data_IF_023693888488
#
_entry.id   IF_023693888488
#
_cell.length_a   1.000
_cell.length_b   1.000
_cell.length_c   1.000
_cell.angle_alpha   90.00
_cell.angle_beta   90.00
_cell.angle_gamma   90.00
#
_symmetry.space_group_name_H-M   'P 1'
#
loop_
_entity.id
_entity.type
_entity.pdbx_description
1 polymer ?
#
# COMPACT_ATOMS: atom_id res chain seq x y z
N UNK A 1 51.39 -24.10 15.14
CA UNK A 1 50.51 -22.93 16.14
C UNK A 1 50.88 -21.62 15.61
N UNK A 2 50.84 -21.61 14.76
CA UNK A 2 50.66 -20.11 13.96
C UNK A 2 49.62 -19.77 13.13
N UNK A 3 48.98 -20.59 12.56
CA UNK A 3 47.38 -20.31 11.91
C UNK A 3 46.42 -19.67 12.36
N UNK A 4 46.50 -19.92 13.82
CA UNK A 4 44.61 -19.33 14.52
C UNK A 4 44.66 -17.65 14.35
N UNK A 5 46.33 -17.33 14.71
CA UNK A 5 46.59 -16.26 14.82
C UNK A 5 46.04 -15.24 13.23
N UNK A 6 46.42 -15.65 12.06
CA UNK A 6 46.31 -15.09 11.11
C UNK A 6 44.55 -14.68 10.41
N UNK A 7 44.19 -15.86 11.40
CA UNK A 7 42.42 -15.99 10.63
C UNK A 7 41.44 -15.22 11.82
N UNK A 8 41.94 -14.98 13.12
CA UNK A 8 41.61 -13.77 13.93
C UNK A 8 41.79 -12.64 13.24
N UNK A 9 43.00 -12.25 12.89
CA UNK A 9 43.33 -10.99 12.52
C UNK A 9 42.78 -10.41 11.12
N UNK A 10 42.82 -11.31 10.31
CA UNK A 10 41.69 -11.25 8.94
C UNK A 10 40.34 -10.73 9.16
N UNK A 11 39.53 -11.36 9.75
CA UNK A 11 37.93 -11.50 10.55
C UNK A 11 38.13 -10.17 11.34
N UNK A 12 39.17 -9.69 12.04
CA UNK A 12 39.11 -8.25 12.71
C UNK A 12 39.17 -6.71 11.55
N UNK A 13 40.02 -7.43 10.32
CA UNK A 13 39.72 -6.12 9.27
C UNK A 13 38.45 -6.11 8.11
N UNK A 14 37.76 -7.10 8.62
CA UNK A 14 36.23 -7.24 7.99
C UNK A 14 35.37 -6.04 8.00
N UNK A 15 35.08 -5.65 9.38
CA UNK A 15 34.06 -4.77 9.99
C UNK A 15 34.11 -3.25 10.07
N UNK A 16 34.99 -2.99 8.47
CA UNK A 16 35.30 -1.33 8.21
C UNK A 16 34.86 -0.53 6.97
N UNK A 17 34.54 -1.46 6.10
CA UNK A 17 33.79 -0.17 4.84
C UNK A 17 32.39 -0.38 5.53
N UNK A 18 32.58 0.40 5.54
CA UNK A 18 30.86 1.33 6.12
C UNK A 18 31.22 2.90 5.16
N UNK A 19 30.57 2.26 3.72
CA UNK A 19 30.20 3.84 2.51
C UNK A 19 28.88 4.45 3.56
N UNK A 20 29.39 5.46 4.44
CA UNK A 20 28.08 6.10 5.07
C UNK A 20 27.68 7.67 4.42
N UNK A 21 26.45 7.20 3.28
CA UNK A 21 25.94 8.00 2.65
C UNK A 21 25.45 9.05 3.29
N UNK A 22 25.62 10.09 3.61
CA UNK A 22 25.16 11.12 4.47
C UNK A 22 23.91 12.76 3.53
N UNK A 23 22.57 12.54 3.98
CA UNK A 23 21.69 13.27 3.39
C UNK A 23 22.43 15.36 4.14
N UNK A 24 22.12 15.74 2.97
CA UNK A 24 22.42 17.04 3.43
C UNK A 24 21.33 17.96 2.95
N UNK A 25 21.10 18.95 3.34
CA UNK A 25 19.88 19.81 2.97
C UNK A 25 20.91 21.08 2.71
N UNK A 26 20.82 22.00 1.97
CA UNK A 26 21.16 23.37 1.59
C UNK A 26 20.18 24.71 2.19
N UNK A 27 20.51 25.46 1.84
CA UNK A 27 19.95 26.65 2.39
C UNK A 27 18.74 27.35 1.55
N UNK A 28 18.31 26.51 0.34
CA UNK A 28 17.29 26.40 -0.32
C UNK A 28 16.35 25.41 0.14
N UNK A 29 16.43 24.34 0.78
CA UNK A 29 15.74 23.21 1.04
C UNK A 29 16.09 21.78 0.41
N UNK A 30 17.31 22.00 -1.07
CA UNK A 30 17.29 21.44 -1.64
C UNK A 30 18.25 20.03 -0.91
N UNK A 31 17.46 18.73 -1.18
CA UNK A 31 18.57 17.70 -0.40
C UNK A 31 19.56 17.09 -1.64
N UNK A 32 20.45 16.80 -0.84
CA UNK A 32 21.70 15.81 -1.69
C UNK A 32 22.02 15.07 -0.88
N UNK A 33 22.78 13.80 -1.26
CA UNK A 33 23.24 12.75 -0.56
C UNK A 33 25.08 12.99 -0.78
N UNK A 34 25.84 12.61 0.33
CA UNK A 34 26.92 12.79 -0.39
C UNK A 34 28.03 11.91 0.94
N UNK A 35 28.79 10.85 -0.05
CA UNK A 35 29.63 10.53 0.73
C UNK A 35 30.94 10.70 1.73
N UNK A 36 31.03 11.83 1.52
CA UNK A 36 32.08 12.90 2.04
C UNK A 36 31.74 13.55 3.34
N UNK A 37 30.74 13.75 3.08
CA UNK A 37 30.00 14.86 4.49
C UNK A 37 29.11 15.97 3.52
N UNK A 38 28.89 16.85 4.39
CA UNK A 38 28.12 17.96 3.84
C UNK A 38 28.57 19.34 3.76
N UNK A 39 28.95 19.93 2.88
CA UNK A 39 29.76 20.91 2.58
C UNK A 39 29.06 22.11 3.76
N UNK A 40 30.03 23.28 3.59
CA UNK A 40 29.88 24.25 4.62
C UNK A 40 28.82 25.02 4.35
N UNK A 41 27.94 25.15 5.07
CA UNK A 41 26.68 26.14 5.12
C UNK A 41 25.69 25.18 4.46
N UNK A 42 25.61 23.79 4.23
CA UNK A 42 24.73 22.49 4.00
C UNK A 42 24.49 22.03 5.52
N UNK A 43 22.83 21.43 5.90
CA UNK A 43 22.82 21.31 7.37
C UNK A 43 22.52 19.56 7.00
N UNK A 44 23.48 18.66 8.11
CA UNK A 44 23.20 17.09 7.97
C UNK A 44 21.70 17.19 8.43
N UNK A 45 21.34 16.14 7.64
CA UNK A 45 19.68 15.57 7.87
C UNK A 45 20.21 14.43 8.20
N UNK A 46 20.26 13.67 9.75
CA UNK A 46 20.06 12.64 10.30
C UNK A 46 19.12 12.26 9.67
N UNK A 47 19.18 10.70 8.95
CA UNK A 47 17.76 10.00 7.97
C UNK A 47 16.96 9.70 9.71
N UNK A 48 17.21 9.59 10.95
CA UNK A 48 16.16 9.35 11.50
C UNK A 48 16.64 8.03 12.31
N UNK A 49 17.85 7.72 12.32
CA UNK A 49 18.32 6.14 12.83
C UNK A 49 18.35 6.55 14.23
N UNK A 50 18.57 7.15 15.19
CA UNK A 50 18.51 7.91 16.35
C UNK A 50 17.46 7.19 17.02
N UNK A 51 18.01 6.49 17.45
CA UNK A 51 16.46 6.09 18.93
C UNK A 51 15.91 6.45 19.66
N UNK A 52 16.53 7.97 19.47
CA UNK A 52 15.79 8.94 20.24
C UNK A 52 14.72 9.77 19.60
N UNK A 53 15.20 10.16 18.08
CA UNK A 53 14.01 10.50 17.51
C UNK A 53 12.33 10.16 17.10
N UNK A 54 11.99 8.87 17.77
CA UNK A 54 10.68 8.67 18.11
C UNK A 54 10.68 9.39 19.53
N UNK A 55 11.56 9.88 20.68
CA UNK A 55 11.20 10.10 21.73
C UNK A 55 10.66 11.42 21.81
N UNK A 56 10.26 12.54 21.36
CA UNK A 56 10.20 13.52 21.27
C UNK A 56 8.81 14.48 20.74
N UNK A 57 7.27 12.99 20.93
CA UNK A 57 6.20 13.26 21.02
C UNK A 57 5.35 12.26 21.89
N UNK A 58 4.97 13.17 22.91
CA UNK A 58 4.10 12.37 23.95
C UNK A 58 2.80 11.95 23.80
N UNK A 59 2.71 11.90 22.27
CA UNK A 59 1.27 11.16 22.02
C UNK A 59 1.93 9.42 21.93
N UNK A 60 1.41 9.40 23.98
CA UNK A 60 1.11 8.11 24.53
C UNK A 60 1.15 6.93 23.07
N UNK A 61 1.38 5.92 22.62
CA UNK A 61 0.76 5.33 21.45
C UNK A 61 -0.65 4.83 22.03
N UNK A 62 -1.69 5.21 21.37
CA UNK A 62 -3.02 4.64 21.57
C UNK A 62 -2.91 3.10 20.93
N UNK A 63 -3.99 2.34 21.57
CA UNK A 63 -3.78 1.09 21.09
C UNK A 63 -4.01 1.07 20.00
N UNK A 64 -4.46 1.88 18.99
CA UNK A 64 -4.39 1.83 17.70
C UNK A 64 -3.02 1.63 16.82
N UNK A 65 -2.01 2.12 17.59
CA UNK A 65 -0.64 2.40 17.10
C UNK A 65 -0.04 1.42 17.02
N UNK A 66 -0.45 0.42 18.30
CA UNK A 66 -0.03 -1.10 18.81
C UNK A 66 -0.56 -2.08 17.38
N UNK A 67 -1.84 -2.06 17.30
CA UNK A 67 -1.93 -2.80 16.33
C UNK A 67 -2.12 -2.63 14.82
N UNK A 68 -1.44 -1.63 14.71
CA UNK A 68 -1.00 -1.13 12.94
C UNK A 68 0.08 -1.94 12.81
N UNK A 69 1.02 -1.77 14.37
CA UNK A 69 2.79 -2.24 13.95
C UNK A 69 2.23 -4.12 13.75
N UNK A 70 1.41 -4.64 14.58
CA UNK A 70 0.92 -6.33 14.75
C UNK A 70 0.50 -6.39 13.15
N UNK A 71 -0.38 -5.82 12.87
CA UNK A 71 -0.50 -5.59 11.65
C UNK A 71 0.38 -5.37 10.25
N UNK A 72 1.21 -5.09 10.73
CA UNK A 72 2.34 -4.33 9.69
C UNK A 72 3.68 -5.64 9.90
N UNK A 73 3.46 -6.46 10.90
CA UNK A 73 4.59 -7.98 11.05
C UNK A 73 3.74 -9.11 10.55
N UNK A 74 2.54 -9.31 10.62
CA UNK A 74 2.03 -9.92 10.21
C UNK A 74 2.07 -10.24 8.36
N UNK A 75 1.53 -8.89 8.14
CA UNK A 75 1.80 -8.73 6.31
C UNK A 75 3.43 -9.23 6.36
N UNK A 76 3.97 -8.83 7.04
CA UNK A 76 5.50 -8.97 6.28
C UNK A 76 5.59 -10.34 6.22
N UNK A 77 5.24 -11.35 7.65
CA UNK A 77 5.00 -12.56 7.71
C UNK A 77 4.89 -13.39 6.47
N UNK A 78 3.54 -12.68 6.04
CA UNK A 78 2.92 -13.52 4.97
C UNK A 78 3.68 -13.32 3.70
N UNK A 79 4.27 -12.02 3.41
CA UNK A 79 5.19 -12.02 2.06
C UNK A 79 6.54 -12.78 2.40
N UNK A 80 7.31 -13.11 3.18
CA UNK A 80 8.23 -13.78 3.42
C UNK A 80 7.87 -15.61 2.95
N UNK A 81 6.64 -15.44 3.71
CA UNK A 81 6.31 -17.30 3.51
C UNK A 81 5.34 -17.13 1.98
N UNK A 82 5.16 -16.54 1.04
CA UNK A 82 4.71 -16.10 -0.17
C UNK A 82 5.80 -16.56 -1.14
N UNK A 83 6.77 -15.93 -0.96
CA UNK A 83 8.10 -15.67 -1.65
C UNK A 83 9.05 -17.30 -1.49
N UNK A 84 9.16 -17.87 -0.20
CA UNK A 84 9.78 -18.60 0.28
C UNK A 84 9.27 -19.81 -0.82
N UNK A 85 7.80 -20.35 -0.59
CA UNK A 85 6.42 -20.70 -1.27
C UNK A 85 6.84 -20.62 -2.76
N UNK A 86 7.00 -19.78 -3.09
CA UNK A 86 7.73 -19.29 -4.65
C UNK A 86 8.44 -19.63 -5.16
N UNK A 87 9.79 -19.67 -4.35
CA UNK A 87 11.01 -20.06 -4.64
C UNK A 87 11.02 -21.52 -4.87
N UNK A 88 10.58 -21.99 -3.29
CA UNK A 88 10.32 -24.02 -3.64
C UNK A 88 9.68 -24.55 -4.67
N UNK A 89 8.51 -23.68 -5.20
CA UNK A 89 7.69 -23.99 -6.33
C UNK A 89 8.65 -24.18 -7.70
N UNK A 90 9.50 -22.77 -7.89
CA UNK A 90 10.59 -22.77 -9.05
C UNK A 90 11.25 -23.63 -8.79
N UNK A 91 11.91 -24.18 -7.97
CA UNK A 91 13.13 -25.52 -7.61
C UNK A 91 12.55 -26.36 -7.99
N UNK A 92 11.51 -27.11 -7.87
CA UNK A 92 10.56 -28.04 -8.21
C UNK A 92 10.87 -28.66 -9.30
N UNK A 93 11.44 -29.46 -9.25
CA UNK A 93 11.72 -29.88 -11.15
C UNK A 93 9.61 -30.62 -11.80
N UNK A 94 9.66 -29.93 -13.11
CA UNK A 94 8.40 -30.99 -13.79
C UNK A 94 8.44 -31.95 -13.52
N UNK A 95 7.39 -32.20 -12.22
CA UNK A 95 6.71 -33.39 -11.81
C UNK A 95 5.84 -33.96 -13.55
N UNK A 96 6.60 -34.25 -14.59
CA UNK A 96 6.07 -34.81 -15.40
C UNK A 96 4.13 -35.35 -15.10
N UNK A 97 3.46 -34.29 -15.42
CA UNK A 97 1.99 -34.86 -14.86
C UNK A 97 1.30 -35.69 -16.22
N UNK A 98 0.68 -36.62 -15.87
CA UNK A 98 0.52 -37.73 -16.68
C UNK A 98 -0.82 -36.54 -17.77
N UNK A 99 -0.65 -37.05 -19.22
CA UNK A 99 -1.56 -36.23 -19.55
C UNK A 99 -3.08 -36.10 -19.28
N UNK A 100 -3.28 -35.37 -18.65
CA UNK A 100 -4.38 -35.24 -17.89
C UNK A 100 -5.53 -34.65 -19.06
N UNK A 101 -6.15 -35.43 -19.38
CA UNK A 101 -7.28 -34.92 -20.89
C UNK A 101 -7.90 -33.53 -20.09
N UNK A 102 -7.95 -32.66 -21.20
CA UNK A 102 -8.47 -31.43 -20.78
C UNK A 102 -9.45 -31.20 -20.47
N UNK A 103 -10.54 -32.10 -20.41
CA UNK A 103 -12.11 -32.31 -20.60
C UNK A 103 -12.25 -32.03 -19.09
N UNK A 104 -11.22 -33.04 -18.64
CA UNK A 104 -11.37 -33.13 -16.85
C UNK A 104 -10.53 -31.82 -15.95
N UNK A 105 -9.83 -31.65 -16.53
CA UNK A 105 -9.54 -30.43 -16.13
C UNK A 105 -10.05 -28.95 -16.19
N UNK A 106 -11.31 -28.69 -17.37
CA UNK A 106 -11.91 -28.18 -17.27
C UNK A 106 -13.13 -28.19 -16.51
N UNK A 107 -13.46 -29.55 -16.60
CA UNK A 107 -14.42 -29.79 -15.32
C UNK A 107 -13.81 -29.63 -14.08
N UNK A 108 -12.70 -29.64 -13.32
CA UNK A 108 -12.31 -29.55 -12.09
C UNK A 108 -12.19 -27.39 -12.12
N UNK A 109 -11.99 -27.06 -13.10
CA UNK A 109 -12.09 -25.77 -12.85
C UNK A 109 -13.42 -24.98 -12.58
N UNK A 110 -14.42 -25.77 -13.77
CA UNK A 110 -15.99 -25.17 -13.06
C UNK A 110 -16.49 -25.86 -12.09
N UNK A 111 -16.17 -26.84 -11.29
CA UNK A 111 -16.41 -27.04 -10.13
C UNK A 111 -15.91 -26.15 -8.81
N UNK A 112 -14.60 -25.82 -8.69
CA UNK A 112 -14.10 -24.72 -8.38
C UNK A 112 -14.60 -23.66 -7.89
N UNK A 113 -15.10 -23.13 -9.65
CA UNK A 113 -15.91 -21.80 -9.75
C UNK A 113 -17.09 -21.59 -9.07
N UNK A 114 -17.51 -22.92 -9.03
CA UNK A 114 -19.24 -22.67 -8.80
C UNK A 114 -19.22 -23.19 -7.20
N UNK A 115 -18.05 -23.91 -6.43
CA UNK A 115 -17.95 -23.64 -4.74
C UNK A 115 -17.18 -22.16 -4.17
N UNK A 116 -16.84 -21.83 -5.07
CA UNK A 116 -16.29 -20.41 -4.59
C UNK A 116 -17.42 -19.46 -4.63
N UNK A 117 -18.28 -19.97 -5.52
CA UNK A 117 -19.66 -18.63 -5.80
C UNK A 117 -20.21 -19.21 -4.17
N UNK A 118 -20.68 -20.20 -4.64
CA UNK A 118 -21.32 -20.87 -3.34
C UNK A 118 -20.76 -19.95 -1.58
N UNK A 119 -19.64 -20.48 -1.95
CA UNK A 119 -18.98 -19.68 -0.29
C UNK A 119 -19.34 -18.10 -0.27
N UNK A 120 -18.85 -17.58 -1.14
CA UNK A 120 -19.47 -15.86 -1.49
C UNK A 120 -21.14 -15.67 -1.20
N UNK A 121 -21.82 -16.67 -1.77
CA UNK A 121 -23.28 -16.57 -1.48
C UNK A 121 -23.33 -16.51 0.03
N UNK A 122 -22.70 -17.62 0.58
CA UNK A 122 -22.72 -18.00 2.17
C UNK A 122 -22.28 -17.03 3.05
N UNK A 123 -21.15 -16.45 2.24
CA UNK A 123 -20.50 -15.58 3.61
C UNK A 123 -21.28 -14.17 3.22
N UNK A 124 -21.95 -13.60 2.08
CA UNK A 124 -22.66 -12.21 1.45
C UNK A 124 -24.04 -12.63 2.95
N UNK A 125 -24.64 -13.90 2.87
CA UNK A 125 -26.00 -14.10 3.62
C UNK A 125 -25.58 -13.86 4.90
N UNK A 126 -24.50 -14.38 5.73
CA UNK A 126 -23.84 -14.48 6.74
C UNK A 126 -23.81 -12.86 7.57
N UNK A 127 -22.89 -12.20 6.22
CA UNK A 127 -23.44 -10.32 6.61
C UNK A 127 -24.20 -9.96 6.65
N UNK A 128 -25.28 -10.50 5.62
CA UNK A 128 -26.69 -10.32 6.07
C UNK A 128 -27.72 -10.30 7.23
N UNK A 129 -26.91 -11.01 7.93
CA UNK A 129 -27.77 -11.61 9.29
C UNK A 129 -27.86 -10.52 10.13
N UNK A 130 -28.81 -10.18 9.78
CA UNK A 130 -29.66 -9.09 11.48
C UNK A 130 -28.90 -9.20 13.16
N UNK A 131 -28.92 -10.86 13.06
CA UNK A 131 -28.61 -10.96 14.44
C UNK A 131 -26.97 -10.64 14.43
N UNK A 132 -26.41 -10.63 13.99
CA UNK A 132 -24.76 -10.63 13.75
C UNK A 132 -24.30 -9.42 13.93
N UNK A 133 -24.85 -8.54 13.80
CA UNK A 133 -24.47 -6.80 14.04
C UNK A 133 -25.32 -6.25 15.14
N UNK A 134 -26.38 -6.82 16.40
CA UNK A 134 -26.06 -6.70 17.73
C UNK A 134 -24.90 -6.25 18.08
N UNK A 135 -23.89 -5.43 18.04
CA UNK A 135 -23.16 -4.61 18.89
C UNK A 135 -23.79 -4.18 19.99
N UNK A 136 -23.96 -4.99 21.26
CA UNK A 136 -24.42 -4.33 22.18
C UNK A 136 -22.98 -3.62 22.81
N UNK A 137 -22.98 -2.30 22.50
CA UNK A 137 -22.02 -1.32 23.52
C UNK A 137 -22.01 -2.01 24.80
N UNK A 138 -20.93 -1.90 25.34
CA UNK A 138 -21.44 -2.45 27.18
C UNK A 138 -22.03 -1.42 27.66
N UNK A 139 -22.28 -0.08 27.38
CA UNK A 139 -23.17 0.38 28.05
C UNK A 139 -24.85 0.03 28.29
N UNK A 140 -25.24 -0.71 27.33
CA UNK A 140 -26.42 -0.91 27.09
C UNK A 140 -27.58 -0.10 26.86
N UNK A 141 -27.24 0.56 26.30
CA UNK A 141 -27.97 1.76 25.40
C UNK A 141 -28.89 1.55 24.21
N UNK A 142 -29.67 0.93 23.83
CA UNK A 142 -30.49 0.87 22.95
C UNK A 142 -30.39 2.20 21.81
N UNK A 143 -29.83 2.80 21.43
CA UNK A 143 -29.90 3.89 20.36
C UNK A 143 -30.97 3.44 19.16
N UNK A 144 -32.59 3.43 19.42
CA UNK A 144 -33.42 2.73 18.49
C UNK A 144 -34.69 2.72 18.69
N UNK A 145 -34.98 4.06 19.01
CA UNK A 145 -36.75 4.37 19.47
C UNK A 145 -36.38 6.19 18.19
N UNK A 146 -37.41 5.73 17.10
CA UNK A 146 -37.86 7.31 16.53
C UNK A 146 -38.29 7.79 17.59
N UNK A 147 -37.62 9.58 18.05
CA UNK A 147 -38.13 10.33 18.54
C UNK A 147 -39.39 10.79 18.61
N UNK A 148 -40.73 10.84 19.16
CA UNK A 148 -41.50 11.18 19.55
C UNK A 148 -41.51 12.63 19.82
N UNK A 149 -42.73 13.27 19.20
CA UNK A 149 -42.77 14.70 19.21
C UNK A 149 -42.74 15.12 21.20
N UNK A 150 -42.04 16.17 21.71
CA UNK A 150 -42.03 16.46 22.55
C UNK A 150 -42.56 18.27 22.75
N UNK A 151 -43.70 17.72 23.27
CA UNK A 151 -44.57 19.66 23.13
C UNK A 151 -43.95 20.20 24.70
N UNK A 152 -43.78 21.30 24.84
CA UNK A 152 -43.68 22.58 25.78
C UNK A 152 -42.07 23.01 25.30
N UNK A 153 -41.90 23.86 24.31
CA UNK A 153 -42.07 25.49 24.79
C UNK A 153 -41.12 26.12 25.60
N UNK A 154 -40.37 26.96 24.94
CA UNK A 154 -39.77 27.73 25.18
C UNK A 154 -38.79 28.76 24.13
N UNK A 155 -39.38 29.65 24.00
CA UNK A 155 -38.80 30.93 22.66
C UNK A 155 -37.08 31.30 24.01
N UNK A 156 -36.49 31.28 22.89
CA UNK A 156 -35.66 32.54 22.46
C UNK A 156 -34.61 32.18 21.14
N UNK A 157 -35.06 32.70 20.22
CA UNK A 157 -34.55 32.70 19.09
C UNK A 157 -32.87 33.04 19.23
N UNK A 158 -32.17 31.95 18.49
CA UNK A 158 -30.48 32.03 18.03
C UNK A 158 -30.73 31.65 16.43
N UNK A 159 -30.67 32.39 15.37
CA UNK A 159 -30.99 31.65 13.97
C UNK A 159 -29.18 31.25 13.93
N UNK A 160 -29.32 29.80 14.24
CA UNK A 160 -28.61 28.79 13.62
C UNK A 160 -28.91 28.03 12.60
N UNK A 161 -29.30 28.84 11.43
CA UNK A 161 -29.47 28.25 10.05
C UNK A 161 -28.31 26.69 10.10
N UNK A 162 -29.14 25.49 10.20
CA UNK A 162 -28.55 24.50 10.47
C UNK A 162 -28.29 23.98 9.04
N UNK A 163 -26.68 24.47 8.56
CA UNK A 163 -26.50 23.95 7.07
C UNK A 163 -26.32 22.53 6.99
N UNK A 164 -27.66 21.88 6.59
CA UNK A 164 -27.28 20.29 6.18
C UNK A 164 -26.34 20.47 5.52
N UNK A 165 -25.01 20.05 6.03
CA UNK A 165 -24.22 19.67 5.03
C UNK A 165 -24.34 18.25 4.67
N UNK A 166 -24.72 18.21 3.19
CA UNK A 166 -24.88 16.31 2.63
C UNK A 166 -23.23 15.99 2.55
N UNK A 167 -23.72 14.86 2.55
CA UNK A 167 -22.28 14.12 3.01
C UNK A 167 -21.32 14.39 1.94
N UNK A 168 -19.79 14.24 2.33
CA UNK A 168 -19.05 15.43 1.31
C UNK A 168 -18.64 14.84 0.44
N UNK A 169 -18.55 15.45 -0.89
CA UNK A 169 -19.12 14.95 -2.44
C UNK A 169 -17.60 13.69 -2.65
N UNK A 170 -17.67 12.97 -3.16
CA UNK A 170 -17.25 11.68 -3.31
C UNK A 170 -15.81 12.12 -3.44
N UNK A 171 -14.98 11.71 -3.45
CA UNK A 171 -13.78 12.00 -3.96
C UNK A 171 -13.32 11.64 -5.42
N UNK A 172 -12.97 12.85 -6.19
CA UNK A 172 -12.46 12.19 -7.93
C UNK A 172 -11.91 10.62 -7.94
N UNK A 173 -12.31 10.04 -8.74
CA UNK A 173 -11.35 8.87 -8.94
C UNK A 173 -10.23 9.19 -10.04
N UNK A 174 -8.95 9.14 -9.25
CA UNK A 174 -8.04 9.85 -9.82
C UNK A 174 -7.14 8.71 -10.67
N UNK A 175 -7.99 6.79 -10.72
CA UNK A 175 -7.55 5.98 -11.33
C UNK A 175 -7.53 6.34 -12.95
N UNK A 176 -6.47 6.25 -13.46
CA UNK A 176 -6.13 6.27 -15.49
C UNK A 176 -7.37 5.47 -15.54
N UNK A 177 -8.09 5.83 -16.60
CA UNK A 177 -9.36 5.66 -17.70
C UNK A 177 -8.97 5.36 -18.83
N UNK A 178 -8.80 4.72 -19.79
CA UNK A 178 -8.94 4.65 -21.40
C UNK A 178 -9.61 5.48 -21.39
N UNK A 179 -9.83 6.23 -22.25
CA UNK A 179 -10.39 6.83 -24.11
C UNK A 179 -9.90 7.44 -25.08
N UNK A 180 -11.16 7.38 -25.69
CA UNK A 180 -10.63 7.83 -27.35
C UNK A 180 -10.00 6.65 -27.59
N UNK A 181 -10.10 5.78 -27.46
CA UNK A 181 -9.36 4.95 -28.79
C UNK A 181 -9.81 4.32 -30.15
N UNK A 182 -8.45 4.83 -31.09
CA UNK A 182 -8.82 4.75 -32.32
C UNK A 182 -7.59 3.83 -32.61
N UNK A 183 -7.39 3.90 -34.27
CA UNK A 183 -6.26 2.85 -34.86
C UNK A 183 -5.10 3.44 -34.87
N UNK A 184 -4.65 4.55 -34.32
CA UNK A 184 -3.28 4.52 -33.29
C UNK A 184 -2.94 3.61 -31.92
N UNK A 185 -4.30 4.01 -31.46
CA UNK A 185 -4.25 3.27 -29.52
C UNK A 185 -5.23 4.28 -28.99
N UNK A 186 -5.50 3.54 -27.89
CA UNK A 186 -5.73 4.68 -26.81
C UNK A 186 -4.94 5.34 -25.88
N UNK A 187 -5.46 6.68 -25.91
CA UNK A 187 -5.39 7.52 -24.82
C UNK A 187 -6.11 7.06 -23.40
N UNK A 188 -5.28 7.22 -22.00
CA UNK A 188 -6.17 7.58 -20.93
C UNK A 188 -6.70 9.31 -20.60
N UNK A 189 -7.27 9.40 -19.21
CA UNK A 189 -7.72 10.55 -18.80
C UNK A 189 -6.28 11.30 -17.99
N UNK A 190 -4.91 10.64 -18.04
CA UNK A 190 -3.66 11.33 -17.55
C UNK A 190 -2.90 12.30 -18.73
N UNK A 191 -3.75 11.59 -20.36
CA UNK A 191 -2.83 11.48 -21.30
C UNK A 191 -1.63 10.75 -21.78
N UNK A 192 -1.92 9.15 -21.15
CA UNK A 192 -1.03 8.76 -21.64
C UNK A 192 -1.56 8.29 -22.82
N UNK A 193 -0.12 7.44 -23.81
CA UNK A 193 -0.61 6.94 -24.65
C UNK A 193 -0.42 5.50 -24.83
N UNK A 194 -1.39 4.48 -25.24
CA UNK A 194 -1.48 3.26 -25.61
C UNK A 194 -1.27 2.90 -26.54
N UNK A 195 -0.53 1.32 -27.41
CA UNK A 195 -0.53 1.05 -28.23
C UNK A 195 -1.89 0.20 -28.87
N UNK A 196 -2.11 -0.38 -29.94
CA UNK A 196 -3.05 -1.98 -29.72
C UNK A 196 -3.30 -3.23 -28.97
N UNK A 197 -1.79 -3.32 -29.04
CA UNK A 197 -1.44 -4.39 -27.81
C UNK A 197 -1.45 -3.71 -26.21
N UNK A 198 -1.81 -3.01 -26.00
CA UNK A 198 -1.88 -2.23 -24.69
C UNK A 198 -0.78 -1.71 -23.91
N UNK A 199 0.26 -1.72 -25.07
CA UNK A 199 1.61 -1.95 -23.95
C UNK A 199 1.71 0.29 -24.48
N UNK A 200 2.02 0.85 -22.98
CA UNK A 200 2.74 2.30 -22.94
C UNK A 200 3.46 2.98 -24.05
N UNK A 201 2.98 2.90 -25.15
CA UNK A 201 3.99 3.96 -26.29
C UNK A 201 4.42 5.18 -25.82
N UNK A 202 3.76 6.11 -24.57
CA UNK A 202 4.12 7.54 -24.45
C UNK A 202 3.08 7.73 -23.07
N UNK A 203 4.55 8.53 -22.21
CA UNK A 203 3.48 8.81 -20.78
C UNK A 203 3.51 10.35 -20.44
N UNK A 204 2.68 11.16 -19.78
CA UNK A 204 2.78 12.53 -19.96
C UNK A 204 3.00 12.62 -18.10
N UNK A 205 4.43 13.50 -18.29
CA UNK A 205 4.76 13.94 -16.43
C UNK A 205 4.03 14.70 -16.20
N UNK A 206 3.55 15.11 -14.43
CA UNK A 206 3.24 16.20 -13.96
C UNK A 206 3.63 17.38 -14.38
N UNK A 207 5.50 17.28 -14.97
CA UNK A 207 5.61 18.85 -15.32
C UNK A 207 5.50 19.20 -16.53
N UNK A 208 4.48 18.50 -17.65
CA UNK A 208 4.12 18.15 -18.79
C UNK A 208 5.48 17.69 -19.84
N UNK A 209 6.50 17.22 -19.66
CA UNK A 209 7.25 16.71 -20.28
C UNK A 209 6.55 15.43 -20.79
N UNK A 210 7.10 14.86 -21.92
CA UNK A 210 6.51 13.70 -22.71
C UNK A 210 7.88 12.92 -22.52
N UNK A 211 7.41 11.35 -21.90
CA UNK A 211 8.31 10.40 -21.57
C UNK A 211 7.78 9.25 -23.29
N UNK A 212 8.75 8.25 -22.97
CA UNK A 212 8.83 7.11 -23.95
C UNK A 212 9.39 6.48 -23.30
N UNK A 213 9.09 5.02 -23.42
CA UNK A 213 10.09 3.79 -22.61
C UNK A 213 10.86 3.34 -24.42
N UNK A 214 12.18 2.74 -23.63
CA UNK A 214 12.49 2.82 -24.83
C UNK A 214 13.70 1.43 -24.09
N UNK A 215 13.31 0.61 -24.56
CA UNK A 215 13.76 -0.67 -23.88
C UNK A 215 13.20 -0.80 -21.91
N UNK A 216 14.52 -1.07 -21.35
CA UNK A 216 14.49 -0.46 -20.14
C UNK A 216 14.40 0.42 -19.89
N UNK A 217 14.52 1.41 -20.35
CA UNK A 217 14.78 2.54 -20.23
C UNK A 217 13.65 3.57 -20.33
N UNK A 218 13.45 5.15 -19.39
CA UNK A 218 12.71 6.16 -19.91
C UNK A 218 13.52 7.03 -20.66
N UNK A 219 13.04 7.96 -21.72
CA UNK A 219 13.63 8.86 -21.83
C UNK A 219 12.08 9.98 -22.33
N UNK A 220 12.51 11.09 -21.99
CA UNK A 220 12.21 12.37 -21.88
C UNK A 220 12.22 13.33 -22.75
N UNK A 221 11.56 14.45 -23.36
CA UNK A 221 11.83 15.30 -24.10
C UNK A 221 10.43 16.20 -24.48
#
# INVERSE_FOLDING_TARGET
MRAPLVLALLLALATASGAQVVRCRDAAGKVSYNDTGCKAGEQRVDLGLDPGAYAGRDDAPGPDRLQQQLDGVERARRLQRETVDAVTRADRPPVATPATDPRLWQEEQNRRAAEQRRQREQAEAARLDPRSNVQVDPYGVPYGVPYGVVPYGGVYGGAYGGIHRGPPAPLPDLRPRLRGCDGAGCQDTQGNHYDRAGRLDRYVRPDGRTCRPVGTTVVCG
#
